data_IF_636083511459
#
_entry.id   IF_636083511459
#
_cell.length_a   1.000
_cell.length_b   1.000
_cell.length_c   1.000
_cell.angle_alpha   90.00
_cell.angle_beta   90.00
_cell.angle_gamma   90.00
#
_symmetry.space_group_name_H-M   'P 1'
#
loop_
_entity.id
_entity.type
_entity.pdbx_description
1 polymer ?
#
# COMPACT_ATOMS: atom_id res chain seq x y z
N UNK A 1 6.82 -27.14 57.79
CA UNK A 1 7.02 -27.31 57.09
C UNK A 1 6.85 -26.87 55.28
N UNK A 2 7.72 -26.39 54.54
CA UNK A 2 7.17 -25.20 53.81
C UNK A 2 7.58 -25.99 52.32
N UNK A 3 7.19 -25.69 51.17
CA UNK A 3 6.92 -25.24 50.01
C UNK A 3 7.31 -26.31 48.61
N UNK A 4 6.55 -25.99 47.52
CA UNK A 4 7.34 -25.34 47.01
C UNK A 4 6.11 -24.60 46.30
N UNK A 5 6.94 -23.48 45.81
CA UNK A 5 6.05 -22.11 44.74
C UNK A 5 6.51 -22.88 43.33
N UNK A 6 5.35 -22.94 42.25
CA UNK A 6 5.81 -23.03 41.02
C UNK A 6 5.57 -21.51 40.66
N UNK A 7 6.95 -21.26 40.27
CA UNK A 7 7.22 -20.24 39.18
C UNK A 7 6.47 -20.15 38.08
N UNK A 8 5.52 -19.96 37.67
CA UNK A 8 5.08 -19.99 36.27
C UNK A 8 5.57 -18.52 35.78
N UNK A 9 6.50 -18.24 34.90
CA UNK A 9 6.76 -16.90 34.20
C UNK A 9 7.64 -17.04 33.06
N UNK A 10 7.82 -17.34 31.87
CA UNK A 10 8.52 -15.99 31.12
C UNK A 10 7.21 -15.89 29.75
N UNK A 11 6.40 -15.99 29.14
CA UNK A 11 5.54 -16.49 28.26
C UNK A 11 4.87 -14.70 27.69
N UNK A 12 4.65 -14.49 28.30
CA UNK A 12 4.59 -12.51 28.34
C UNK A 12 5.39 -11.96 27.20
N UNK A 13 6.84 -12.42 27.07
CA UNK A 13 7.72 -11.76 26.25
C UNK A 13 8.16 -12.03 25.46
N UNK A 14 7.69 -13.10 24.62
CA UNK A 14 8.38 -14.15 23.74
C UNK A 14 7.02 -13.76 22.96
N UNK A 15 5.45 -13.68 23.32
CA UNK A 15 4.57 -13.45 22.46
C UNK A 15 3.94 -12.06 22.11
N UNK A 16 4.92 -11.00 22.62
CA UNK A 16 5.37 -9.67 22.66
C UNK A 16 5.78 -9.03 21.68
N UNK A 17 7.30 -10.14 21.67
CA UNK A 17 8.40 -9.87 20.23
C UNK A 17 7.63 -10.50 19.64
N UNK A 18 6.92 -11.99 19.33
CA UNK A 18 6.38 -12.48 18.37
C UNK A 18 5.02 -11.56 17.44
N UNK A 19 4.17 -10.78 18.33
CA UNK A 19 3.55 -10.03 17.77
C UNK A 19 4.05 -8.45 17.13
N UNK A 20 4.94 -8.50 17.60
CA UNK A 20 6.07 -6.89 16.73
C UNK A 20 7.00 -7.34 15.66
N UNK A 21 7.18 -8.59 15.82
CA UNK A 21 7.63 -8.72 14.25
C UNK A 21 7.01 -9.34 13.57
N UNK A 22 5.34 -10.13 13.69
CA UNK A 22 4.16 -9.56 12.76
C UNK A 22 3.67 -8.62 12.35
N UNK A 23 3.98 -7.83 12.81
CA UNK A 23 3.40 -6.08 12.85
C UNK A 23 4.04 -5.32 12.01
N UNK A 24 5.59 -5.42 11.91
CA UNK A 24 6.82 -5.20 11.07
C UNK A 24 6.97 -5.77 10.08
N UNK A 25 6.36 -6.99 9.68
CA UNK A 25 6.08 -7.94 8.49
C UNK A 25 5.22 -6.87 7.49
N UNK A 26 4.11 -6.93 8.21
CA UNK A 26 2.40 -6.59 8.05
C UNK A 26 2.92 -4.97 7.34
N UNK A 27 3.53 -4.50 8.00
CA UNK A 27 3.97 -2.80 7.61
C UNK A 27 4.61 -2.57 6.92
N UNK A 28 5.62 -3.59 6.75
CA UNK A 28 6.86 -3.35 5.21
C UNK A 28 5.86 -4.49 4.38
N UNK A 29 4.98 -4.66 4.10
CA UNK A 29 3.83 -5.73 3.39
C UNK A 29 3.35 -4.68 2.74
N UNK A 30 3.05 -3.38 3.68
CA UNK A 30 1.79 -2.46 3.15
C UNK A 30 2.68 -1.37 2.53
N UNK A 31 3.72 -1.08 2.98
CA UNK A 31 5.12 -0.41 2.38
C UNK A 31 5.20 -0.58 1.08
N UNK A 32 5.75 -1.67 1.12
CA UNK A 32 5.96 -2.66 -0.25
C UNK A 32 5.32 -2.39 -1.26
N UNK A 33 4.00 -2.40 -1.27
CA UNK A 33 2.48 -2.54 -2.02
C UNK A 33 2.42 -1.75 -2.43
N UNK A 34 2.58 -0.23 -1.63
CA UNK A 34 2.33 1.36 -2.01
C UNK A 34 3.56 1.63 -3.26
N UNK A 35 4.59 1.42 -2.31
CA UNK A 35 5.89 1.90 -3.39
C UNK A 35 5.89 0.91 -4.79
N UNK A 36 5.34 -0.20 -4.94
CA UNK A 36 4.93 -1.06 -6.13
C UNK A 36 3.76 0.10 -7.12
N UNK A 37 3.21 0.24 -6.49
CA UNK A 37 1.93 1.35 -6.54
C UNK A 37 2.02 2.37 -7.10
N UNK A 38 3.70 2.99 -6.89
CA UNK A 38 3.91 4.16 -7.30
C UNK A 38 5.03 4.02 -8.61
N UNK A 39 6.17 2.76 -8.24
CA UNK A 39 6.67 2.33 -9.61
C UNK A 39 6.16 1.89 -10.85
N UNK A 40 5.07 1.77 -10.44
CA UNK A 40 4.30 1.01 -11.74
C UNK A 40 3.56 2.54 -12.80
N UNK A 41 3.59 3.13 -12.55
CA UNK A 41 3.13 4.44 -12.82
C UNK A 41 4.05 5.74 -13.08
N UNK A 42 5.39 5.72 -12.44
CA UNK A 42 6.21 6.57 -12.76
C UNK A 42 6.51 7.02 -14.15
N UNK A 43 6.51 5.52 -15.04
CA UNK A 43 6.29 5.77 -16.60
C UNK A 43 5.39 6.92 -17.25
N UNK A 44 4.09 6.87 -16.67
CA UNK A 44 2.92 7.52 -17.31
C UNK A 44 2.74 8.84 -16.62
N UNK A 45 3.46 9.16 -15.54
CA UNK A 45 3.46 10.44 -15.23
C UNK A 45 4.52 11.40 -15.16
N UNK A 46 5.90 10.36 -16.07
CA UNK A 46 7.10 10.95 -15.95
C UNK A 46 7.10 11.34 -17.67
N UNK A 47 6.76 10.82 -17.96
CA UNK A 47 6.96 10.86 -19.94
C UNK A 47 5.75 11.11 -20.45
N UNK A 48 5.82 12.14 -21.37
CA UNK A 48 5.17 12.51 -22.06
C UNK A 48 4.39 11.09 -23.75
N UNK A 49 3.58 10.74 -23.88
CA UNK A 49 2.95 10.14 -25.05
C UNK A 49 2.05 8.78 -24.18
N UNK A 50 1.80 7.78 -25.08
CA UNK A 50 0.73 6.91 -24.46
C UNK A 50 1.42 5.74 -23.95
N UNK A 51 0.77 5.08 -22.88
CA UNK A 51 1.16 4.21 -22.04
C UNK A 51 0.60 2.98 -21.70
N UNK A 52 0.69 1.82 -21.38
CA UNK A 52 0.10 0.91 -20.77
C UNK A 52 -1.02 1.18 -19.59
N UNK A 53 -1.79 0.89 -19.42
CA UNK A 53 -3.02 1.26 -18.19
C UNK A 53 -2.56 0.81 -17.14
N UNK A 54 -1.85 1.01 -16.37
CA UNK A 54 -1.32 0.08 -15.00
C UNK A 54 -1.87 0.87 -13.92
N UNK A 55 -3.03 2.11 -13.80
CA UNK A 55 -3.56 2.32 -12.91
C UNK A 55 -4.57 1.40 -12.34
N UNK A 56 -5.15 0.53 -12.93
CA UNK A 56 -6.29 -0.48 -12.03
C UNK A 56 -5.06 -1.18 -11.15
N UNK A 57 -3.62 -1.47 -11.55
CA UNK A 57 -2.50 -2.51 -11.30
C UNK A 57 -2.91 -1.65 -9.59
N UNK A 58 -2.05 -0.52 -9.92
CA UNK A 58 -1.79 0.31 -8.77
C UNK A 58 -3.03 0.43 -7.55
N UNK A 59 -3.92 0.40 -8.18
CA UNK A 59 -5.53 0.51 -7.00
C UNK A 59 -5.30 -0.76 -6.83
N UNK A 60 -5.25 -1.85 -6.81
CA UNK A 60 -5.25 -3.31 -6.27
C UNK A 60 -4.29 -3.37 -5.62
N UNK A 61 -2.70 -2.71 -5.53
CA UNK A 61 -2.17 -2.85 -4.33
C UNK A 61 -2.11 -1.84 -3.40
N UNK A 62 -2.67 -0.72 -3.30
CA UNK A 62 -3.43 -0.03 -2.27
C UNK A 62 -4.67 -0.93 -1.67
N UNK A 63 -5.46 -1.18 -2.34
CA UNK A 63 -6.57 -2.42 -1.69
C UNK A 63 -6.21 -3.68 -1.28
N UNK A 64 -4.81 -4.03 -1.40
CA UNK A 64 -3.79 -4.90 -0.18
C UNK A 64 -3.55 -4.21 0.70
N UNK A 65 -2.56 -3.09 0.65
CA UNK A 65 -1.57 -2.19 1.52
C UNK A 65 -2.51 -1.63 2.67
N UNK A 66 -3.59 -1.27 2.54
CA UNK A 66 -4.65 -0.93 3.56
C UNK A 66 -5.32 -2.43 4.68
N UNK A 67 -5.85 -3.10 4.56
CA UNK A 67 -5.89 -4.35 5.24
C UNK A 67 -4.53 -4.86 5.68
N UNK A 68 -3.49 -4.66 5.19
CA UNK A 68 -2.10 -5.17 5.85
C UNK A 68 -1.83 -4.15 6.46
N UNK A 69 -1.95 -2.65 6.56
CA UNK A 69 -1.47 -1.86 7.42
C UNK A 69 -2.54 -1.68 8.53
N UNK A 70 -3.78 -1.93 8.54
CA UNK A 70 -4.85 -2.25 9.92
C UNK A 70 -4.60 -3.38 10.69
N UNK A 71 -4.00 -4.72 9.82
CA UNK A 71 -3.38 -5.69 10.62
C UNK A 71 -2.12 -5.51 11.23
N UNK A 72 -1.21 -4.63 10.80
CA UNK A 72 -0.12 -4.17 11.26
C UNK A 72 -0.34 -3.40 12.48
N UNK A 73 -1.18 -2.62 12.46
CA UNK A 73 -2.02 -1.42 13.82
C UNK A 73 -2.17 -2.20 14.67
N UNK A 74 -3.14 -3.92 14.51
CA UNK A 74 -3.76 -4.45 15.07
C UNK A 74 -3.22 -5.18 16.21
N UNK A 75 -1.59 -5.74 15.18
CA UNK A 75 -0.68 -6.75 16.38
C UNK A 75 0.08 -5.84 16.95
N UNK A 76 0.38 -4.92 16.36
CA UNK A 76 1.26 -3.30 17.59
C UNK A 76 0.43 -3.13 18.88
N UNK A 77 -0.84 -3.28 18.18
CA UNK A 77 -1.86 -2.54 19.83
C UNK A 77 -2.05 -1.20 19.61
N UNK A 78 -2.79 -1.05 19.99
CA UNK A 78 -3.90 0.53 19.89
C UNK A 78 -3.24 1.18 20.86
N UNK A 79 -2.18 1.35 21.60
CA UNK A 79 -1.33 1.90 22.95
C UNK A 79 0.02 2.50 21.96
N UNK A 80 0.27 1.69 20.78
CA UNK A 80 1.89 1.63 20.62
C UNK A 80 1.54 3.05 19.43
N UNK A 81 2.22 3.67 20.10
CA UNK A 81 2.65 5.23 19.12
C UNK A 81 3.53 4.91 17.71
N UNK A 82 4.63 3.97 17.62
CA UNK A 82 5.43 3.72 16.64
C UNK A 82 3.69 2.96 15.38
N UNK A 83 3.44 1.47 16.48
CA UNK A 83 2.28 1.31 15.56
C UNK A 83 1.21 2.29 14.77
N UNK A 84 0.70 3.40 15.04
CA UNK A 84 -0.15 4.93 15.02
C UNK A 84 0.53 5.17 13.74
N UNK A 85 2.25 5.86 13.94
CA UNK A 85 3.51 6.57 13.11
C UNK A 85 3.12 5.60 11.76
N UNK A 86 3.48 4.41 12.02
CA UNK A 86 3.94 3.59 10.47
C UNK A 86 2.36 3.65 9.79
N UNK A 87 1.24 3.22 10.25
CA UNK A 87 0.17 3.09 10.02
C UNK A 87 -0.54 4.54 9.21
N UNK A 88 -0.33 5.84 9.72
CA UNK A 88 -0.38 6.91 9.44
C UNK A 88 0.50 7.20 8.20
N UNK A 89 1.80 7.00 8.16
CA UNK A 89 2.49 7.14 6.76
C UNK A 89 2.25 6.39 5.54
N UNK A 90 1.17 4.81 6.27
CA UNK A 90 1.33 4.41 4.65
C UNK A 90 -0.13 5.10 4.49
N UNK A 91 -0.62 5.37 5.25
CA UNK A 91 -2.24 6.00 5.14
C UNK A 91 -2.01 7.30 4.64
N UNK A 92 -1.02 8.41 4.58
CA UNK A 92 -0.94 9.28 3.96
C UNK A 92 -0.74 9.27 2.62
N UNK A 93 0.65 7.72 1.90
CA UNK A 93 1.09 7.55 1.10
C UNK A 93 -0.24 6.79 -0.21
N UNK A 94 -1.15 6.18 1.03
CA UNK A 94 -2.28 5.60 0.22
C UNK A 94 -3.00 6.58 -0.34
N UNK A 95 -3.42 7.99 0.60
CA UNK A 95 -4.30 9.17 -0.17
C UNK A 95 -3.35 10.05 -1.49
N UNK A 96 -2.41 10.25 -0.34
CA UNK A 96 -1.34 10.74 -1.89
C UNK A 96 -1.67 9.94 -3.61
N UNK A 97 -1.56 9.09 -3.62
CA UNK A 97 -1.47 8.01 -4.66
C UNK A 97 -2.59 8.06 -4.83
N UNK A 98 -4.03 7.85 -4.44
CA UNK A 98 -5.49 7.99 -5.03
C UNK A 98 -5.46 9.01 -5.32
N UNK A 99 -5.16 10.50 -4.62
CA UNK A 99 -5.33 11.46 -5.56
C UNK A 99 -4.38 11.56 -6.86
N UNK A 100 -3.67 10.72 -6.70
CA UNK A 100 -2.72 11.35 -8.05
C UNK A 100 -3.24 10.46 -9.17
N UNK A 101 -3.74 9.30 -8.86
CA UNK A 101 -4.57 8.30 -9.76
C UNK A 101 -6.20 8.48 -10.20
N UNK A 102 -6.84 9.70 -9.44
CA UNK A 102 -8.01 10.19 -9.51
C UNK A 102 -8.34 10.44 -11.06
N UNK A 103 -7.38 11.92 -11.58
CA UNK A 103 -7.56 11.98 -12.96
C UNK A 103 -7.54 10.11 -14.24
N UNK A 104 -6.76 9.59 -13.67
CA UNK A 104 -6.26 8.17 -14.62
C UNK A 104 -7.49 7.37 -14.33
N UNK A 105 -8.10 6.99 -13.08
CA UNK A 105 -9.55 6.29 -12.89
C UNK A 105 -10.70 6.92 -14.30
N UNK A 106 -10.69 7.81 -14.56
CA UNK A 106 -11.67 8.12 -15.59
C UNK A 106 -11.65 7.22 -16.65
N UNK A 107 -10.22 7.10 -17.30
CA UNK A 107 -9.65 6.17 -18.07
C UNK A 107 -9.82 4.42 -17.63
N UNK A 108 -10.38 4.03 -16.69
CA UNK A 108 -10.35 2.62 -16.65
C UNK A 108 -10.66 1.92 -17.27
N UNK A 109 -11.38 1.71 -18.12
CA UNK A 109 -11.85 1.29 -19.28
C UNK A 109 -11.08 0.94 -20.88
N UNK A 110 -10.21 1.82 -20.47
CA UNK A 110 -9.19 1.52 -21.90
C UNK A 110 -7.69 1.41 -21.30
N UNK A 111 -7.17 0.52 -22.61
CA UNK A 111 -5.94 0.09 -22.13
C UNK A 111 -4.71 1.00 -22.28
N UNK A 112 -5.02 2.02 -23.01
CA UNK A 112 -3.97 2.88 -23.10
C UNK A 112 -4.07 4.71 -22.29
N UNK A 113 -3.12 5.11 -21.76
CA UNK A 113 -3.72 6.25 -21.52
C UNK A 113 -1.95 7.30 -21.93
N UNK A 114 -2.21 8.59 -22.22
CA UNK A 114 -1.00 8.97 -22.27
C UNK A 114 -1.29 10.38 -21.81
N UNK A 115 -0.69 11.20 -21.29
CA UNK A 115 -0.31 12.50 -20.68
C UNK A 115 0.36 13.48 -21.40
N UNK A 116 -0.54 14.49 -21.75
CA UNK A 116 -0.39 15.49 -22.44
C UNK A 116 0.08 16.83 -22.25
N UNK A 117 0.54 17.73 -22.97
CA UNK A 117 1.72 18.67 -22.21
C UNK A 117 1.03 19.95 -21.21
N UNK A 118 -0.21 19.55 -21.93
CA UNK A 118 -1.27 20.63 -20.64
C UNK A 118 -1.59 19.70 -19.08
N UNK A 119 -1.05 18.95 -19.48
CA UNK A 119 -1.23 18.03 -18.32
C UNK A 119 -2.69 16.99 -17.98
N UNK A 120 -3.63 17.02 -18.84
CA UNK A 120 -4.84 16.56 -19.33
C UNK A 120 -3.89 14.98 -19.49
N UNK A 121 -4.90 14.13 -19.24
CA UNK A 121 -5.16 12.69 -20.05
C UNK A 121 -6.11 12.22 -20.91
N UNK A 122 -5.49 11.33 -22.44
CA UNK A 122 -5.91 10.19 -23.29
C UNK A 122 -5.93 9.25 -23.31
N UNK A 123 -7.53 8.70 -23.03
CA UNK A 123 -7.57 7.44 -22.92
C UNK A 123 -7.89 6.55 -24.18
N UNK A 124 -7.04 6.21 -24.65
CA UNK A 124 -7.31 4.93 -26.33
C UNK A 124 -7.18 3.83 -25.50
N UNK A 125 -7.88 2.90 -26.62
CA UNK A 125 -8.38 2.00 -26.50
C UNK A 125 -7.22 0.98 -27.49
N UNK A 126 -6.47 0.26 -27.09
CA UNK A 126 -5.09 -0.31 -28.35
C UNK A 126 -5.93 -0.96 -29.46
N UNK A 127 -7.35 -1.55 -29.15
CA UNK A 127 -7.68 -2.02 -30.45
C UNK A 127 -7.91 -1.29 -31.25
N UNK A 128 -7.80 0.48 -31.63
CA UNK A 128 -8.38 1.34 -32.31
C UNK A 128 -7.22 1.73 -32.76
N UNK A 129 -5.84 1.46 -32.55
CA UNK A 129 -4.73 1.73 -33.08
C UNK A 129 -3.80 0.75 -34.33
N UNK A 130 -4.79 -0.22 -34.15
CA UNK A 130 -4.15 -0.99 -35.34
C UNK A 130 -5.09 -0.93 -36.23
N UNK A 131 -4.73 -0.81 -37.65
CA UNK A 131 -5.41 -1.10 -38.42
C UNK A 131 -5.98 -2.08 -39.50
#
# INVERSE_FOLDING_TARGET
MTAPRTTAAPATGASRVARGCAAAVAFLFAGAAVLLAFGSTVEMESFPGLRENLAPLAVYLLVFAVPAAAAGLAMAGWRSAAGWAAAAVVGVLVAVRLWTLAPMLHCWSHDSVGRNDDGSYHCVNRGDMLP
#
